data_IF_723513039016
#
_entry.id   IF_723513039016
#
_cell.length_a   1.000
_cell.length_b   1.000
_cell.length_c   1.000
_cell.angle_alpha   90.00
_cell.angle_beta   90.00
_cell.angle_gamma   90.00
#
_symmetry.space_group_name_H-M   'P 1'
#
loop_
_entity.id
_entity.type
_entity.pdbx_description
1 polymer ?
#
# COMPACT_ATOMS: atom_id res chain seq x y z
N UNK A 1 -18.93 19.55 -4.36
CA UNK A 1 -18.64 18.20 -3.28
C UNK A 1 -17.68 17.71 -3.26
N UNK A 2 -17.01 18.51 -1.95
CA UNK A 2 -15.29 17.32 -1.75
C UNK A 2 -15.85 16.05 -1.13
N UNK A 3 -15.11 15.00 -1.97
CA UNK A 3 -14.99 13.52 -0.93
C UNK A 3 -14.26 13.34 0.23
N UNK A 4 -14.80 13.23 1.42
CA UNK A 4 -14.38 12.84 2.79
C UNK A 4 -13.74 11.94 2.28
N UNK A 5 -12.36 12.55 3.07
CA UNK A 5 -10.91 11.83 2.61
C UNK A 5 -10.84 10.16 3.64
N UNK A 6 -11.94 9.95 4.50
CA UNK A 6 -11.93 8.84 5.14
C UNK A 6 -12.84 8.34 4.11
N UNK A 7 -14.00 8.13 3.25
CA UNK A 7 -14.60 7.77 2.26
C UNK A 7 -13.76 7.34 0.91
N UNK A 8 -12.61 8.58 0.54
CA UNK A 8 -11.98 8.19 -0.54
C UNK A 8 -10.80 7.37 -0.27
N UNK A 9 -10.34 7.02 1.25
CA UNK A 9 -9.09 6.61 1.93
C UNK A 9 -9.64 4.58 1.34
N UNK A 10 -10.69 4.51 2.17
CA UNK A 10 -11.83 3.51 2.07
C UNK A 10 -11.78 2.49 1.04
N UNK A 11 -12.53 3.51 -0.18
CA UNK A 11 -12.69 3.15 -1.07
C UNK A 11 -11.53 2.76 -2.01
N UNK A 12 -10.66 3.60 -1.95
CA UNK A 12 -9.12 3.05 -2.66
C UNK A 12 -8.52 1.71 -2.00
N UNK A 13 -8.82 1.37 -0.15
CA UNK A 13 -8.67 0.09 -0.40
C UNK A 13 -9.07 -0.68 -1.10
N UNK A 14 -10.57 -0.60 -1.00
CA UNK A 14 -11.11 -2.11 -1.50
C UNK A 14 -10.95 -2.29 -2.97
N UNK A 15 -10.74 -1.48 -3.50
CA UNK A 15 -10.42 -0.87 -5.16
C UNK A 15 -8.97 -1.34 -5.48
N UNK A 16 -7.75 -1.63 -4.48
CA UNK A 16 -6.49 -2.29 -4.54
C UNK A 16 -6.86 -3.62 -4.32
N UNK A 17 -7.96 -3.51 -3.21
CA UNK A 17 -7.72 -5.28 -2.68
C UNK A 17 -8.75 -6.05 -3.90
N UNK A 18 -9.46 -5.46 -4.87
CA UNK A 18 -9.87 -6.34 -5.80
C UNK A 18 -9.28 -6.70 -6.94
N UNK A 19 -8.11 -5.24 -7.32
CA UNK A 19 -7.10 -5.50 -8.07
C UNK A 19 -6.17 -6.73 -8.12
N UNK A 20 -5.70 -6.67 -7.00
CA UNK A 20 -4.77 -7.71 -6.44
C UNK A 20 -5.43 -8.92 -6.64
N UNK A 21 -7.04 -9.03 -6.16
CA UNK A 21 -7.72 -10.28 -6.30
C UNK A 21 -7.47 -10.34 -8.13
N UNK A 22 -7.76 -10.00 -8.98
CA UNK A 22 -8.24 -9.90 -10.56
C UNK A 22 -6.48 -10.68 -11.08
N UNK A 23 -5.38 -9.46 -10.59
CA UNK A 23 -4.32 -9.12 -11.26
C UNK A 23 -3.22 -10.80 -10.85
N UNK A 24 -3.17 -10.98 -9.12
CA UNK A 24 -2.67 -12.09 -9.01
C UNK A 24 -3.47 -13.43 -9.05
N UNK A 25 -5.21 -13.38 -9.44
CA UNK A 25 -5.80 -14.70 -9.87
C UNK A 25 -6.37 -15.26 -8.51
N UNK A 26 -6.33 -14.44 -7.24
CA UNK A 26 -6.42 -15.16 -5.80
C UNK A 26 -7.87 -15.64 -5.98
N UNK A 27 -7.98 -16.78 -5.21
CA UNK A 27 -9.34 -17.36 -4.54
C UNK A 27 -9.94 -16.68 -3.00
N UNK A 28 -8.69 -16.22 -2.50
CA UNK A 28 -9.69 -15.37 -1.58
C UNK A 28 -9.72 -14.06 -1.62
N UNK A 29 -10.20 -13.04 -1.23
CA UNK A 29 -9.96 -11.78 -0.59
C UNK A 29 -8.98 -11.53 -0.03
N UNK A 30 -8.63 -9.85 -0.46
CA UNK A 30 -7.28 -9.52 0.43
C UNK A 30 -7.59 -9.16 1.64
N UNK A 31 -7.14 -9.66 2.66
CA UNK A 31 -8.05 -9.14 3.97
C UNK A 31 -7.49 -7.64 4.24
N UNK A 32 -8.26 -6.97 4.80
CA UNK A 32 -8.53 -5.72 5.62
C UNK A 32 -8.88 -5.68 6.80
N UNK A 33 -7.69 -4.56 6.98
CA UNK A 33 -7.44 -4.96 8.96
C UNK A 33 -8.21 -3.69 9.19
N UNK A 34 -9.38 -3.95 9.71
CA UNK A 34 -10.70 -2.63 10.35
C UNK A 34 -10.03 -1.85 11.35
N UNK A 35 -9.15 -2.29 12.44
CA UNK A 35 -8.94 -1.91 14.04
C UNK A 35 -7.81 -1.20 13.71
N UNK A 36 -7.50 -0.69 12.71
CA UNK A 36 -6.61 0.68 12.75
C UNK A 36 -7.16 1.39 13.70
N UNK A 37 -8.21 1.60 14.47
CA UNK A 37 -8.49 2.94 15.41
C UNK A 37 -7.93 2.41 16.77
N UNK A 38 -7.47 1.62 17.20
CA UNK A 38 -6.58 0.98 18.07
C UNK A 38 -5.46 1.56 18.44
N UNK A 39 -4.47 1.45 19.22
CA UNK A 39 -3.26 1.62 19.62
C UNK A 39 -2.21 1.27 18.75
N UNK A 40 -2.12 0.20 17.98
CA UNK A 40 -1.34 -0.13 17.16
C UNK A 40 -1.19 0.50 15.54
N UNK A 41 -0.02 0.42 15.30
CA UNK A 41 0.12 0.41 13.55
C UNK A 41 -0.10 -0.31 13.18
N UNK A 42 -0.96 -0.93 11.98
CA UNK A 42 -1.42 -1.78 11.67
C UNK A 42 -1.56 -1.55 10.16
N UNK A 43 -1.46 -2.57 8.83
CA UNK A 43 -1.44 -2.31 7.63
C UNK A 43 -3.11 -2.10 7.10
N UNK A 44 -2.95 -1.62 6.32
CA UNK A 44 -4.79 -1.47 5.67
C UNK A 44 -4.90 -3.02 5.04
N UNK A 45 -3.85 -3.50 4.26
CA UNK A 45 -4.30 -4.63 3.95
C UNK A 45 -2.94 -6.01 4.29
N UNK A 46 -3.27 -7.12 3.97
CA UNK A 46 -2.80 -7.97 4.39
C UNK A 46 -2.91 -8.89 3.14
N UNK A 47 -1.83 -9.44 2.16
CA UNK A 47 -1.15 -10.44 1.48
C UNK A 47 -0.62 -11.04 1.68
N UNK A 48 0.06 -12.46 2.33
CA UNK A 48 0.42 -13.47 2.79
C UNK A 48 1.46 -12.52 3.60
N UNK A 49 3.01 -12.07 3.32
CA UNK A 49 3.73 -11.74 4.22
C UNK A 49 3.86 -10.11 3.73
N UNK A 50 2.79 -9.86 3.01
CA UNK A 50 3.23 -8.24 2.04
C UNK A 50 1.91 -7.98 3.20
N UNK A 51 2.86 -6.58 4.16
CA UNK A 51 1.81 -5.13 4.52
C UNK A 51 1.38 -4.16 4.33
N UNK A 52 0.28 -4.09 3.63
CA UNK A 52 0.28 -3.05 2.37
C UNK A 52 -0.54 -1.51 3.23
N UNK A 53 0.13 -0.84 3.21
CA UNK A 53 -0.59 1.04 3.56
C UNK A 53 -1.32 1.38 2.36
N UNK A 54 -2.23 1.65 2.10
CA UNK A 54 -2.86 2.62 0.77
C UNK A 54 -3.24 3.94 1.30
N UNK A 55 -2.66 4.93 -0.04
CA UNK A 55 -2.76 6.65 0.32
C UNK A 55 -3.44 6.93 -0.76
N UNK A 56 -4.61 7.71 -0.50
CA UNK A 56 -5.42 8.30 -2.04
C UNK A 56 -5.57 9.98 -1.36
N UNK A 57 -4.83 10.60 -2.23
CA UNK A 57 -4.99 12.01 -2.43
C UNK A 57 -5.11 12.49 -3.33
N UNK A 58 -5.67 14.27 -3.28
CA UNK A 58 -5.67 15.24 -4.14
C UNK A 58 -4.48 15.41 -5.34
N UNK A 59 -3.92 16.33 -5.42
CA UNK A 59 -3.09 16.66 -6.15
C UNK A 59 -1.70 16.61 -5.60
N UNK A 60 -0.95 16.44 -6.08
CA UNK A 60 0.82 15.51 -6.16
C UNK A 60 1.51 14.74 -6.68
N UNK A 61 2.53 14.37 -6.46
CA UNK A 61 3.02 13.74 -7.23
C UNK A 61 4.45 12.17 -6.38
N UNK A 62 3.95 12.47 -5.60
CA UNK A 62 5.03 11.71 -4.80
C UNK A 62 4.62 12.07 -3.15
N UNK A 63 4.58 10.95 -2.79
CA UNK A 63 4.57 10.66 -1.17
C UNK A 63 4.91 10.63 -0.35
N UNK A 64 4.47 11.38 0.84
CA UNK A 64 5.41 11.71 2.00
C UNK A 64 6.29 11.02 2.54
N UNK A 65 7.61 11.28 3.19
CA UNK A 65 8.11 10.30 3.83
C UNK A 65 7.44 10.19 4.88
N UNK A 66 6.46 10.88 5.77
CA UNK A 66 5.71 9.82 6.68
C UNK A 66 4.75 8.85 6.61
N UNK A 67 4.35 8.56 4.95
CA UNK A 67 3.64 7.29 4.50
C UNK A 67 4.63 6.63 4.70
N UNK A 68 5.79 6.46 4.03
CA UNK A 68 6.73 5.22 4.31
C UNK A 68 7.17 4.84 5.49
N UNK A 69 7.52 5.74 6.45
CA UNK A 69 7.46 6.01 8.04
C UNK A 69 6.39 4.65 8.48
N UNK A 70 5.70 5.31 7.62
CA UNK A 70 3.86 4.33 8.96
C UNK A 70 4.23 3.34 8.30
N UNK A 71 4.39 2.52 7.08
CA UNK A 71 4.17 1.27 6.69
C UNK A 71 5.24 0.57 7.07
N UNK A 72 6.59 0.80 7.37
CA UNK A 72 7.67 0.15 7.70
C UNK A 72 7.20 0.20 9.39
N UNK A 73 6.58 1.09 10.00
CA UNK A 73 6.27 0.56 11.23
C UNK A 73 5.70 -0.26 11.35
N UNK A 74 4.89 -0.63 10.56
CA UNK A 74 3.29 -1.82 11.03
C UNK A 74 4.01 -2.99 10.17
N UNK A 75 5.25 -3.18 9.65
CA UNK A 75 5.58 -4.13 8.89
C UNK A 75 6.47 -4.90 10.12
N UNK A 76 6.01 -6.05 10.67
CA UNK A 76 6.77 -6.73 11.80
C UNK A 76 8.26 -7.51 10.52
N UNK A 77 8.97 -7.93 11.70
CA UNK A 77 10.58 -8.88 10.85
C UNK A 77 9.81 -9.52 10.01
N UNK A 78 10.61 -9.89 9.14
CA UNK A 78 10.81 -11.13 8.09
C UNK A 78 9.39 -10.65 6.96
N UNK A 79 8.72 -9.84 7.26
CA UNK A 79 7.61 -9.32 6.14
C UNK A 79 7.90 -8.42 5.07
N UNK A 80 6.67 -8.33 4.21
CA UNK A 80 7.18 -6.99 3.23
C UNK A 80 6.76 -5.89 3.89
N UNK A 81 7.22 -4.77 3.81
CA UNK A 81 6.22 -3.27 3.32
C UNK A 81 6.11 -3.15 2.05
N UNK A 82 5.00 -2.58 1.70
CA UNK A 82 4.42 -1.73 0.51
C UNK A 82 3.47 -0.42 0.83
N UNK A 83 3.77 -0.08 0.19
CA UNK A 83 3.04 2.18 0.05
C UNK A 83 2.37 1.65 -1.53
N UNK A 84 1.17 1.33 -1.58
CA UNK A 84 0.38 1.76 -2.93
C UNK A 84 -0.20 3.01 -3.05
N UNK A 85 0.06 3.88 -3.48
CA UNK A 85 -0.53 5.08 -3.94
C UNK A 85 -0.82 5.36 -4.90
N UNK A 86 -2.00 6.86 -5.04
CA UNK A 86 -2.58 7.56 -6.19
C UNK A 86 -2.61 8.28 -5.85
N UNK A 87 -2.01 9.63 -6.84
CA UNK A 87 -2.55 11.29 -6.89
C UNK A 87 -3.30 11.34 -8.15
N UNK A 88 -4.24 12.95 -7.74
CA UNK A 88 -5.14 12.74 -8.82
C UNK A 88 -4.55 12.88 -10.21
N UNK A 89 -5.04 12.14 -11.40
CA UNK A 89 -4.24 12.23 -12.57
C UNK A 89 -2.87 11.40 -12.81
N UNK A 90 -2.49 10.65 -12.05
CA UNK A 90 -2.09 10.09 -11.94
C UNK A 90 -1.57 8.50 -11.88
N UNK A 91 -0.83 7.58 -12.48
CA UNK A 91 -1.33 6.08 -12.15
C UNK A 91 -1.25 5.68 -10.82
N UNK A 92 -1.54 4.39 -10.48
CA UNK A 92 -1.20 3.91 -9.14
C UNK A 92 -0.10 3.29 -9.35
N UNK A 93 0.65 3.73 -7.95
CA UNK A 93 2.59 3.57 -8.10
C UNK A 93 2.64 2.09 -6.69
N UNK A 94 3.30 1.50 -6.71
CA UNK A 94 3.53 0.97 -5.59
C UNK A 94 5.68 1.02 -5.10
N UNK A 95 5.74 1.42 -4.12
CA UNK A 95 6.68 1.44 -3.06
C UNK A 95 7.17 0.35 -2.49
N UNK A 96 8.16 -0.12 -2.55
CA UNK A 96 8.86 -1.33 -1.68
C UNK A 96 10.18 -1.27 -1.41
N UNK A 97 10.75 -2.14 -0.57
CA UNK A 97 12.29 -2.28 -0.36
C UNK A 97 12.81 -3.17 -2.04
N UNK A 98 13.64 -2.45 -2.12
CA UNK A 98 14.53 -3.25 -3.52
C UNK A 98 15.19 -4.66 -3.11
N UNK A 99 15.48 -4.65 -1.91
CA UNK A 99 15.61 -5.89 -1.39
C UNK A 99 15.06 -7.16 -1.43
N UNK A 100 13.78 -6.41 -1.27
CA UNK A 100 12.17 -7.76 -2.03
C UNK A 100 12.43 -8.23 -3.34
N UNK A 101 13.28 -7.83 -4.47
CA UNK A 101 13.42 -8.19 -5.42
C UNK A 101 14.51 -8.50 -5.65
N UNK A 102 15.55 -7.75 -5.30
CA UNK A 102 17.02 -7.86 -5.78
C UNK A 102 18.04 -7.48 -4.07
N UNK A 103 17.98 -8.67 -3.63
CA UNK A 103 18.90 -8.43 -2.57
C UNK A 103 19.78 -8.06 -1.80
N UNK A 104 20.72 -7.45 -3.45
CA UNK A 104 21.99 -6.76 -3.22
C UNK A 104 21.28 -5.39 -2.71
N UNK A 105 19.66 -4.35 -3.16
CA UNK A 105 20.05 -3.19 -2.93
C UNK A 105 18.86 -3.35 -1.22
N UNK A 106 18.52 -4.18 -0.65
CA UNK A 106 18.17 -4.50 0.71
C UNK A 106 17.18 -3.31 0.79
N UNK A 107 17.75 -2.26 1.88
CA UNK A 107 16.81 -0.89 2.22
C UNK A 107 16.69 -0.40 1.93
N UNK A 108 17.17 0.00 0.26
CA UNK A 108 16.35 1.15 -0.76
C UNK A 108 15.25 0.84 -0.84
N UNK A 109 14.57 1.95 -0.93
CA UNK A 109 13.13 2.05 -1.64
C UNK A 109 13.35 2.43 -2.99
N UNK A 110 12.27 1.45 -3.87
CA UNK A 110 11.78 1.46 -5.04
C UNK A 110 10.64 1.52 -5.55
N UNK A 111 10.19 2.47 -6.57
CA UNK A 111 8.18 2.92 -6.99
C UNK A 111 9.08 2.27 -8.15
N UNK A 112 7.48 1.49 -8.38
CA UNK A 112 7.03 0.96 -9.65
C UNK A 112 5.68 1.48 -9.98
N UNK A 113 5.17 1.09 -11.07
CA UNK A 113 3.44 1.15 -11.68
C UNK A 113 3.35 -0.21 -11.19
N UNK A 114 1.89 0.16 -10.67
CA UNK A 114 1.43 -1.18 -9.88
C UNK A 114 1.27 -2.34 -10.75
N UNK A 115 0.99 -1.56 -12.25
CA UNK A 115 0.50 -2.86 -12.82
C UNK A 115 2.04 -3.71 -13.45
N UNK A 116 2.90 -3.13 -13.34
CA UNK A 116 4.02 -3.89 -13.29
C UNK A 116 4.86 -4.43 -12.64
N UNK A 117 4.35 -4.08 -11.55
CA UNK A 117 4.50 -5.10 -10.36
C UNK A 117 4.27 -6.82 -10.33
#
# INVERSE_FOLDING_TARGET
>A
MAINSRTKGANFEREIGNLLVQELNLTQPVKRILEQTRTKELPDLKLGRWCIECKRYGDGAEPSAEWWDQVLAATPPGEFPALIYKFNRRPIKVRILAGTLVSELDFSPMTIDLIKF
#
